data_IF_063645861411
#
_entry.id   IF_063645861411
#
_cell.length_a   1.000
_cell.length_b   1.000
_cell.length_c   1.000
_cell.angle_alpha   90.00
_cell.angle_beta   90.00
_cell.angle_gamma   90.00
#
_symmetry.space_group_name_H-M   'P 1'
#
loop_
_entity.id
_entity.type
_entity.pdbx_description
1 polymer ?
#
# COMPACT_ATOMS: atom_id res chain seq x y z
N UNK A 1 18.22 12.51 8.89
CA UNK A 1 16.72 11.30 9.27
C UNK A 1 17.19 10.29 10.20
N UNK A 2 16.34 10.78 11.64
CA UNK A 2 16.77 9.45 12.45
C UNK A 2 15.84 7.97 11.88
N UNK A 3 15.38 6.91 12.18
CA UNK A 3 14.64 5.37 12.13
C UNK A 3 13.37 5.90 11.95
N UNK A 4 12.78 6.60 12.92
CA UNK A 4 11.12 6.99 13.41
C UNK A 4 10.98 7.68 12.15
N UNK A 5 11.57 8.93 12.18
CA UNK A 5 11.36 9.84 10.65
C UNK A 5 11.42 9.47 9.54
N UNK A 6 11.99 8.35 8.86
CA UNK A 6 11.78 7.82 8.30
C UNK A 6 11.01 6.68 8.03
N UNK A 7 11.09 6.20 8.62
CA UNK A 7 9.52 5.11 8.88
C UNK A 7 8.50 6.11 8.81
N UNK A 8 7.85 7.27 9.30
CA UNK A 8 7.20 8.30 9.33
C UNK A 8 6.70 8.61 7.73
N UNK A 9 7.88 9.26 7.14
CA UNK A 9 7.80 9.15 5.68
C UNK A 9 7.60 8.00 5.03
N UNK A 10 8.15 6.80 4.98
CA UNK A 10 7.56 5.95 4.34
C UNK A 10 5.99 5.38 4.49
N UNK A 11 5.61 5.67 5.91
CA UNK A 11 4.09 5.76 5.68
C UNK A 11 2.94 6.68 5.09
N UNK A 12 3.82 7.93 4.92
CA UNK A 12 3.35 8.93 4.65
C UNK A 12 2.62 8.95 2.53
N UNK A 13 4.03 8.51 1.95
CA UNK A 13 4.37 7.73 0.54
C UNK A 13 3.22 6.59 0.61
N UNK A 14 3.40 5.93 0.90
CA UNK A 14 2.50 4.30 0.88
C UNK A 14 1.20 5.11 0.89
N UNK A 15 0.64 5.81 1.96
CA UNK A 15 -0.55 6.56 2.07
C UNK A 15 -1.20 7.19 0.91
N UNK A 16 -0.15 7.69 0.39
CA UNK A 16 0.24 8.72 -1.47
C UNK A 16 -0.59 7.53 -1.93
N UNK A 17 0.38 6.83 -2.23
CA UNK A 17 -0.01 5.18 -3.48
C UNK A 17 -1.30 4.66 -2.98
N UNK A 18 -2.25 4.74 -1.84
CA UNK A 18 -2.90 4.46 -1.72
C UNK A 18 -4.31 4.91 -2.03
N UNK A 19 -3.52 6.26 -1.93
CA UNK A 19 -5.09 7.05 -2.32
C UNK A 19 -4.51 7.33 -3.85
N UNK A 20 -3.67 7.16 -4.67
CA UNK A 20 -3.75 7.09 -6.38
C UNK A 20 -4.67 6.27 -6.29
N UNK A 21 -4.47 4.63 -5.83
CA UNK A 21 -5.03 3.78 -6.42
C UNK A 21 -7.15 4.02 -5.95
N UNK A 22 -7.17 5.10 -5.03
CA UNK A 22 -8.71 5.13 -4.95
C UNK A 22 -9.15 6.24 -6.12
N UNK A 23 -8.07 6.93 -6.40
CA UNK A 23 -8.31 7.85 -7.77
C UNK A 23 -8.51 6.92 -9.02
N UNK A 24 -7.90 6.67 -9.26
CA UNK A 24 -7.83 5.74 -10.44
C UNK A 24 -9.02 4.74 -10.47
N UNK A 25 -9.31 4.33 -9.35
CA UNK A 25 -10.91 3.03 -9.50
C UNK A 25 -12.13 4.36 -10.00
N UNK A 26 -11.85 5.56 -8.81
CA UNK A 26 -13.22 6.44 -8.95
C UNK A 26 -13.04 6.68 -11.06
N UNK A 27 -11.81 7.07 -11.50
CA UNK A 27 -11.89 7.52 -12.85
C UNK A 27 -12.08 6.07 -13.91
N UNK A 28 -11.82 5.23 -13.71
CA UNK A 28 -11.80 4.11 -14.43
C UNK A 28 -13.34 3.34 -14.19
N UNK A 29 -13.69 3.48 -13.12
CA UNK A 29 -14.79 2.34 -12.81
C UNK A 29 -14.22 1.47 -11.80
N UNK A 30 -15.01 1.56 -10.26
CA UNK A 30 -14.46 0.17 -9.49
C UNK A 30 -15.26 -1.12 -9.52
N UNK A 31 -14.99 -1.63 -10.64
CA UNK A 31 -15.32 -2.95 -11.19
C UNK A 31 -13.90 -3.95 -11.60
N UNK A 32 -14.74 -4.96 -11.29
CA UNK A 32 -13.60 -6.11 -12.21
C UNK A 32 -13.66 -6.25 -13.49
N UNK A 33 -14.69 -6.06 -14.44
CA UNK A 33 -14.71 -6.31 -15.37
C UNK A 33 -14.22 -4.79 -16.31
N UNK A 34 -14.29 -3.97 -16.00
CA UNK A 34 -13.79 -2.43 -15.94
C UNK A 34 -12.12 -2.65 -16.15
N UNK A 35 -11.65 -3.05 -15.04
CA UNK A 35 -9.92 -3.49 -14.86
C UNK A 35 -9.71 -4.40 -15.67
N UNK A 36 -10.15 -5.39 -15.79
CA UNK A 36 -10.24 -6.70 -16.75
C UNK A 36 -9.74 -6.24 -18.16
N UNK A 37 -10.74 -5.39 -18.68
CA UNK A 37 -10.95 -4.53 -19.91
C UNK A 37 -9.94 -3.64 -20.06
N UNK A 38 -9.54 -2.91 -19.74
CA UNK A 38 -8.49 -1.88 -19.43
C UNK A 38 -6.81 -2.17 -18.92
N UNK A 39 -6.32 -2.17 -20.22
CA UNK A 39 -4.90 -2.37 -19.91
C UNK A 39 -4.05 -0.88 -19.12
N UNK A 40 -4.38 0.38 -19.88
CA UNK A 40 -4.70 1.34 -18.95
C UNK A 40 -4.22 1.18 -17.58
N UNK A 41 -5.66 0.81 -17.19
CA UNK A 41 -6.25 0.70 -15.47
C UNK A 41 -4.86 -0.45 -15.11
N UNK A 42 -4.99 -1.24 -15.35
CA UNK A 42 -4.46 -2.27 -15.23
C UNK A 42 -2.57 -1.68 -14.96
N UNK A 43 -2.03 -1.53 -15.66
CA UNK A 43 -0.68 -0.33 -15.42
C UNK A 43 -0.37 0.27 -14.19
N UNK A 44 -2.11 1.18 -14.26
CA UNK A 44 -1.80 2.47 -12.72
C UNK A 44 -1.65 1.74 -11.62
N UNK A 45 -2.99 0.86 -12.08
CA UNK A 45 -2.66 0.03 -10.52
C UNK A 45 -1.54 -0.32 -10.06
N UNK A 46 -0.95 -1.14 -11.06
CA UNK A 46 0.27 -2.49 -10.99
C UNK A 46 1.78 -1.57 -10.47
N UNK A 47 1.56 -0.23 -10.96
CA UNK A 47 2.81 0.68 -10.61
C UNK A 47 2.30 1.05 -9.15
N UNK A 48 1.01 1.42 -8.44
CA UNK A 48 0.78 2.11 -7.70
C UNK A 48 1.39 0.88 -6.34
N UNK A 49 0.79 -0.31 -6.68
CA UNK A 49 1.12 -1.83 -6.20
C UNK A 49 2.64 -2.26 -6.04
N UNK A 50 3.36 -1.85 -6.57
CA UNK A 50 4.94 -1.78 -6.89
C UNK A 50 5.66 -0.89 -5.92
N UNK A 51 4.71 0.03 -5.64
CA UNK A 51 5.58 0.95 -4.67
C UNK A 51 5.12 1.08 -3.59
N UNK A 52 4.24 0.13 -3.57
CA UNK A 52 3.76 0.24 -2.04
C UNK A 52 5.09 -0.62 -1.70
N UNK A 53 4.77 -2.30 -2.05
CA UNK A 53 5.60 -2.94 -1.75
C UNK A 53 7.18 -2.79 -1.38
N UNK A 54 7.57 -2.02 -2.25
CA UNK A 54 9.00 -1.28 -2.39
C UNK A 54 8.96 -0.32 -0.75
N UNK A 55 8.13 0.07 -0.99
CA UNK A 55 8.16 1.38 0.62
C UNK A 55 8.34 0.53 1.75
N UNK A 56 6.85 -0.54 2.03
CA UNK A 56 6.89 -1.47 2.88
C UNK A 56 8.23 -2.29 3.13
N UNK A 57 8.60 -2.83 2.32
CA UNK A 57 10.19 -3.45 2.33
C UNK A 57 11.48 -2.08 3.35
N UNK A 58 10.80 -0.86 3.28
CA UNK A 58 11.93 -0.04 3.26
C UNK A 58 11.59 -0.04 5.20
N UNK A 59 10.82 -0.08 5.74
CA UNK A 59 10.40 -0.18 6.93
C UNK A 59 11.46 -1.12 7.75
N UNK A 60 12.05 -0.52 9.32
CA UNK A 60 12.54 -1.41 9.82
C UNK A 60 11.83 -2.39 10.46
N UNK A 61 12.61 -3.64 10.81
CA UNK A 61 11.92 -4.78 11.44
C UNK A 61 11.69 -4.05 12.59
N UNK A 62 12.24 -3.35 13.63
CA UNK A 62 12.00 -3.15 14.74
C UNK A 62 10.64 -2.27 14.60
N UNK A 63 10.26 -1.34 13.89
CA UNK A 63 8.81 -1.05 13.52
C UNK A 63 7.75 -2.03 13.05
N UNK A 64 8.21 -3.06 12.20
CA UNK A 64 7.09 -3.79 12.36
C UNK A 64 6.83 -4.97 12.74
N UNK A 65 7.33 -5.32 13.85
CA UNK A 65 7.20 -6.15 14.86
C UNK A 65 6.00 -5.29 16.12
N UNK A 66 6.46 -4.19 16.06
CA UNK A 66 5.37 -2.97 16.86
C UNK A 66 4.34 -2.82 16.14
N UNK A 67 4.52 -2.40 15.34
CA UNK A 67 3.05 -2.20 14.69
C UNK A 67 2.62 -3.55 13.33
N UNK A 68 2.33 -4.41 14.18
CA UNK A 68 1.90 -5.57 12.93
C UNK A 68 0.57 -5.85 13.07
N UNK A 69 -0.46 -4.74 12.84
CA UNK A 69 -1.71 -5.11 12.68
C UNK A 69 -2.19 -5.18 11.26
N UNK A 70 -0.97 -5.29 10.22
CA UNK A 70 -1.65 -6.17 9.25
C UNK A 70 0.21 -6.45 8.40
N UNK A 71 0.00 -7.55 7.42
CA UNK A 71 1.05 -8.37 7.27
C UNK A 71 2.07 -7.77 6.60
N UNK A 72 3.02 -7.29 6.50
CA UNK A 72 3.82 -6.70 6.41
C UNK A 72 4.54 -7.47 5.18
N UNK A 73 4.81 -9.00 5.49
CA UNK A 73 5.56 -9.38 4.22
C UNK A 73 4.25 -9.70 2.95
N UNK A 74 3.31 -9.79 3.64
CA UNK A 74 2.66 -9.80 1.49
C UNK A 74 2.43 -8.94 1.41
N UNK A 75 2.14 -7.45 2.17
CA UNK A 75 2.33 -6.03 1.08
C UNK A 75 3.92 -5.87 0.81
N UNK A 76 4.53 -6.34 1.04
CA UNK A 76 6.20 -6.00 0.37
C UNK A 76 6.13 -7.46 -0.53
N UNK A 77 5.19 -8.49 -0.31
CA UNK A 77 5.10 -9.41 -1.67
C UNK A 77 4.60 -8.98 -2.76
N UNK A 78 3.56 -7.76 -2.61
CA UNK A 78 2.87 -7.14 -4.07
C UNK A 78 3.72 -6.64 -4.71
N UNK A 79 4.80 -6.45 -4.50
CA UNK A 79 6.16 -5.74 -5.38
C UNK A 79 6.48 -6.93 -6.38
N UNK A 80 6.64 -8.12 -5.77
CA UNK A 80 6.94 -9.78 -6.39
C UNK A 80 5.62 -9.88 -7.70
N UNK A 81 4.75 -9.63 -7.04
CA UNK A 81 3.59 -9.99 -7.86
C UNK A 81 3.59 -9.29 -9.42
N UNK A 82 3.77 -8.36 -9.25
CA UNK A 82 3.90 -7.03 -10.35
C UNK A 82 5.11 -7.25 -10.94
N UNK A 83 6.37 -7.21 -10.20
CA UNK A 83 8.05 -7.20 -10.99
C UNK A 83 7.66 -8.78 -12.14
N UNK A 84 7.67 -10.01 -11.43
CA UNK A 84 7.85 -10.98 -11.83
C UNK A 84 7.18 -11.48 -12.71
N UNK A 85 5.51 -11.72 -12.52
CA UNK A 85 4.24 -12.32 -12.89
C UNK A 85 3.20 -12.04 -13.65
N UNK A 86 3.34 -10.36 -13.54
CA UNK A 86 2.52 -9.40 -14.19
C UNK A 86 1.72 -9.88 -14.85
N UNK A 87 2.20 -10.72 -16.07
CA UNK A 87 1.51 -11.25 -17.28
C UNK A 87 1.41 -12.74 -16.89
N UNK A 88 1.22 -13.07 -16.25
CA UNK A 88 1.09 -14.79 -15.75
C UNK A 88 0.06 -14.91 -14.82
N UNK A 89 0.03 -14.28 -13.11
CA UNK A 89 -0.88 -14.31 -12.24
C UNK A 89 -2.29 -13.80 -12.50
N UNK A 90 -3.03 -14.00 -12.39
CA UNK A 90 -4.89 -13.93 -12.27
C UNK A 90 -4.54 -12.37 -12.21
N UNK A 91 -5.58 -11.53 -12.98
CA UNK A 91 -6.03 -10.39 -12.64
C UNK A 91 -6.87 -10.43 -11.69
N UNK A 92 -7.80 -11.27 -11.15
CA UNK A 92 -8.33 -11.25 -10.25
C UNK A 92 -7.69 -11.48 -8.98
N UNK A 93 -6.56 -11.61 -8.93
CA UNK A 93 -5.54 -11.50 -7.44
C UNK A 93 -5.11 -9.95 -7.64
N UNK A 94 -4.49 -9.75 -8.10
CA UNK A 94 -4.53 -8.32 -8.63
C UNK A 94 -5.71 -6.78 -7.77
N UNK A 95 -6.87 -7.50 -8.10
CA UNK A 95 -7.73 -6.78 -8.04
C UNK A 95 -8.13 -7.16 -6.60
N UNK A 96 -8.32 -8.25 -6.04
CA UNK A 96 -8.79 -8.46 -4.70
C UNK A 96 -6.96 -7.69 -3.66
N UNK A 97 -6.21 -7.89 -4.05
CA UNK A 97 -5.72 -7.11 -3.24
C UNK A 97 -5.72 -5.34 -3.50
N UNK A 98 -6.01 -5.23 -4.25
CA UNK A 98 -6.34 -3.37 -4.55
C UNK A 98 -7.76 -3.25 -3.55
N UNK A 99 -8.57 -4.06 -3.64
CA UNK A 99 -9.69 -3.80 -2.98
C UNK A 99 -10.41 -4.16 -1.65
N UNK A 100 -9.22 -5.17 -1.01
CA UNK A 100 -9.53 -5.45 0.30
C UNK A 100 -8.39 -5.50 0.84
N UNK A 101 -6.94 -5.37 0.67
CA UNK A 101 -5.85 -5.08 1.44
C UNK A 101 -5.43 -3.31 1.63
N UNK A 102 -5.60 -2.81 0.26
CA UNK A 102 -5.17 -1.59 0.22
C UNK A 102 -6.17 -0.67 0.97
N UNK A 103 -7.10 -0.79 1.95
CA UNK A 103 -7.94 0.00 1.98
C UNK A 103 -7.83 -0.65 3.59
N UNK A 104 -7.32 -1.41 4.03
CA UNK A 104 -7.21 -1.84 5.37
C UNK A 104 -5.75 -1.06 5.82
N UNK A 105 -4.75 -1.54 4.53
CA UNK A 105 -3.09 -1.01 5.10
C UNK A 105 -3.32 0.67 5.45
N UNK A 106 -4.29 1.15 4.25
CA UNK A 106 -4.52 2.80 4.10
C UNK A 106 -4.70 3.45 5.51
N UNK A 107 -5.86 2.68 6.21
CA UNK A 107 -6.44 2.81 7.38
C UNK A 107 -5.57 2.68 8.94
N UNK A 108 -4.66 1.05 8.82
CA UNK A 108 -3.44 1.06 9.71
C UNK A 108 -2.25 1.81 9.84
N UNK A 109 -2.35 2.20 8.63
CA UNK A 109 -0.59 3.62 8.36
C UNK A 109 -1.56 4.74 8.78
N UNK A 110 -2.77 5.46 8.85
CA UNK A 110 -3.36 6.73 8.90
C UNK A 110 -3.46 6.40 10.95
N UNK A 111 -4.04 5.32 11.43
CA UNK A 111 -3.97 4.97 12.56
C UNK A 111 -2.68 4.95 13.46
N UNK A 112 -1.35 4.60 12.73
CA UNK A 112 -0.03 4.85 13.21
C UNK A 112 0.45 6.13 13.47
N UNK A 113 -0.03 7.07 12.22
CA UNK A 113 0.00 8.55 12.28
C UNK A 113 -0.38 9.10 13.37
N UNK A 114 -1.26 8.65 13.69
CA UNK A 114 -2.04 9.59 14.36
C UNK A 114 -1.75 9.11 15.77
N UNK A 115 -1.60 7.88 16.31
CA UNK A 115 -0.69 7.38 17.73
C UNK A 115 0.33 7.92 17.97
N UNK A 116 1.12 8.43 16.95
CA UNK A 116 2.59 9.02 16.78
C UNK A 116 2.51 10.72 17.08
N UNK A 117 1.70 11.02 16.33
CA UNK A 117 1.55 12.30 16.69
C UNK A 117 1.06 12.68 18.01
N UNK A 118 -0.31 12.12 18.31
CA UNK A 118 -0.88 11.97 19.65
C UNK A 118 0.23 11.90 21.25
N UNK A 119 1.12 11.03 20.70
CA UNK A 119 2.52 10.55 21.25
C UNK A 119 3.16 11.76 21.73
N UNK A 120 3.26 12.73 20.63
CA UNK A 120 4.46 13.65 20.45
C UNK A 120 3.85 14.68 21.13
N UNK A 121 2.58 15.16 21.36
CA UNK A 121 1.80 15.77 21.84
C UNK A 121 1.43 15.48 23.67
N UNK A 122 1.61 14.43 23.62
CA UNK A 122 1.76 14.25 24.78
C UNK A 122 2.37 14.21 25.97
N UNK A 123 3.71 14.39 25.45
CA UNK A 123 4.92 15.15 25.93
C UNK A 123 5.08 16.36 26.29
N UNK A 124 4.64 17.44 25.16
CA UNK A 124 4.61 17.89 25.78
C UNK A 124 3.42 18.76 26.68
#
# INVERSE_FOLDING_TARGET
MNSNERNIDILEHIIKYCKEIFDTQLYFGNSLDKFQANPIYRNAIAMCLLQIGELSGCLTDEFKKIYNGVPWRNIKGMRNIVAHKYGEISITAVWEATTDDVPKLMDYCNDILLELNNSTFSIN
#
